data_IF_871767127446
#
_entry.id   IF_871767127446
#
_cell.length_a   1.000
_cell.length_b   1.000
_cell.length_c   1.000
_cell.angle_alpha   90.00
_cell.angle_beta   90.00
_cell.angle_gamma   90.00
#
_symmetry.space_group_name_H-M   'P 1'
#
loop_
_entity.id
_entity.type
_entity.pdbx_description
1 polymer ?
#
# COMPACT_ATOMS: atom_id res chain seq x y z
N UNK A 1 13.45 -3.30 22.50
CA UNK A 1 14.65 -2.50 21.38
C UNK A 1 14.27 -1.05 21.08
N UNK A 2 15.17 -0.30 20.52
CA UNK A 2 14.29 1.06 20.20
C UNK A 2 13.93 0.80 19.06
N UNK A 3 13.03 1.56 19.14
CA UNK A 3 11.87 1.40 17.67
C UNK A 3 12.61 2.44 17.09
N UNK A 4 12.55 2.22 15.58
CA UNK A 4 12.71 2.88 14.42
C UNK A 4 12.09 4.14 14.36
N UNK A 5 13.07 5.04 14.08
CA UNK A 5 12.81 6.41 13.14
C UNK A 5 13.04 6.58 11.77
N UNK A 6 12.09 6.28 10.54
CA UNK A 6 12.66 6.37 9.46
C UNK A 6 12.53 7.91 8.76
N UNK A 7 13.63 8.54 8.58
CA UNK A 7 13.28 9.75 7.87
C UNK A 7 14.18 10.12 6.51
N UNK A 8 13.34 10.16 5.90
CA UNK A 8 14.31 9.93 3.72
C UNK A 8 13.93 11.31 3.55
N UNK A 9 15.09 11.27 2.61
CA UNK A 9 15.17 12.32 1.76
C UNK A 9 14.14 12.18 0.44
N UNK A 10 14.13 11.18 0.15
CA UNK A 10 13.12 10.92 -1.22
C UNK A 10 12.77 9.39 -1.27
N UNK A 11 12.76 8.76 -2.00
CA UNK A 11 11.65 7.27 -2.24
C UNK A 11 11.41 6.82 -3.54
N UNK A 12 12.95 6.03 -3.59
CA UNK A 12 13.20 5.21 -4.99
C UNK A 12 12.27 4.15 -5.87
N UNK A 13 11.30 3.37 -4.91
CA UNK A 13 10.45 2.68 -4.83
C UNK A 13 9.27 2.98 -3.93
N UNK A 14 8.28 2.50 -4.03
CA UNK A 14 6.77 2.40 -3.30
C UNK A 14 5.75 1.51 -3.97
N UNK A 15 5.31 0.49 -3.50
CA UNK A 15 4.39 -0.24 -3.88
C UNK A 15 3.55 -1.40 -2.80
N UNK A 16 2.89 -1.95 -3.14
CA UNK A 16 2.43 -3.08 -1.93
C UNK A 16 1.78 -4.00 -2.84
N UNK A 17 1.78 -5.17 -1.91
CA UNK A 17 1.86 -6.21 -2.56
C UNK A 17 1.05 -7.50 -1.08
N UNK A 18 0.54 -8.28 -1.52
CA UNK A 18 -0.04 -9.81 -0.64
C UNK A 18 1.40 -10.96 -0.57
N UNK A 19 1.25 -11.26 0.33
CA UNK A 19 2.13 -13.01 0.46
C UNK A 19 0.64 -13.92 1.22
N UNK A 20 0.84 -14.88 0.49
CA UNK A 20 0.47 -16.29 0.81
C UNK A 20 -1.20 -16.19 0.05
N UNK A 21 -2.24 -16.94 0.57
CA UNK A 21 -3.06 -17.62 -0.33
C UNK A 21 -4.23 -17.16 -0.86
N UNK A 22 -5.37 -16.49 -1.91
CA UNK A 22 -6.69 -15.98 -1.74
C UNK A 22 -7.54 -16.39 -0.40
N UNK A 23 -7.73 -15.38 0.09
CA UNK A 23 -8.88 -15.47 1.38
C UNK A 23 -7.34 -15.64 2.30
N UNK A 24 -6.18 -15.29 2.78
CA UNK A 24 -5.54 -15.24 3.64
C UNK A 24 -4.40 -14.48 3.25
N UNK A 25 -4.52 -13.54 2.58
CA UNK A 25 -3.54 -13.17 2.17
C UNK A 25 -2.92 -11.69 3.26
N UNK A 26 -1.89 -11.57 3.25
CA UNK A 26 -1.12 -10.89 4.32
C UNK A 26 -0.91 -9.60 3.44
N UNK A 27 -1.41 -7.95 3.29
CA UNK A 27 -0.96 -6.67 2.92
C UNK A 27 0.28 -6.26 3.11
N UNK A 28 1.16 -5.62 2.73
CA UNK A 28 2.11 -4.77 3.04
C UNK A 28 2.37 -3.98 1.75
N UNK A 29 2.77 -2.62 2.68
CA UNK A 29 3.82 -1.40 1.87
C UNK A 29 5.10 -2.12 1.67
N UNK A 30 5.75 -1.33 0.58
CA UNK A 30 6.96 -1.46 0.75
C UNK A 30 7.45 -0.45 0.45
N UNK A 31 8.51 0.30 1.00
CA UNK A 31 9.21 1.29 0.78
C UNK A 31 10.70 1.03 0.33
N UNK A 32 11.23 1.46 -0.86
CA UNK A 32 12.55 1.71 -0.98
C UNK A 32 13.39 2.73 -1.36
N UNK A 33 14.72 2.41 -0.29
CA UNK A 33 15.65 3.76 -0.71
C UNK A 33 16.80 3.41 -0.93
N UNK A 34 17.65 3.32 -2.24
CA UNK A 34 18.78 2.42 -2.38
C UNK A 34 18.63 1.14 -2.20
N UNK A 35 19.86 0.36 -1.60
CA UNK A 35 19.62 -1.14 -0.68
C UNK A 35 18.83 -0.88 0.72
N UNK A 36 17.81 -0.13 1.17
CA UNK A 36 17.32 -0.32 2.26
C UNK A 36 15.79 -0.46 1.54
N UNK A 37 15.29 -1.76 1.95
CA UNK A 37 13.48 -2.03 2.00
C UNK A 37 13.01 -1.59 3.33
N UNK A 38 11.77 -1.53 3.59
CA UNK A 38 10.72 -0.90 4.43
C UNK A 38 9.84 -1.94 4.18
N UNK A 39 9.15 -3.12 4.83
CA UNK A 39 8.18 -3.75 4.82
C UNK A 39 7.31 -3.54 5.84
N UNK A 40 5.57 -3.19 5.28
CA UNK A 40 5.16 -2.54 6.36
C UNK A 40 3.79 -3.45 6.45
N UNK A 41 3.27 -4.29 7.54
CA UNK A 41 2.20 -5.38 7.77
C UNK A 41 1.02 -4.09 7.92
N UNK A 42 -0.06 -4.06 6.25
CA UNK A 42 -1.36 -3.35 6.62
C UNK A 42 -2.46 -3.96 6.41
N UNK A 43 -3.62 -3.23 6.84
CA UNK A 43 -4.97 -4.17 6.58
C UNK A 43 -5.41 -3.48 5.04
N UNK A 44 -6.06 -4.72 4.41
CA UNK A 44 -6.42 -3.94 3.19
C UNK A 44 -7.46 -2.82 2.91
N UNK A 45 -8.08 -2.29 3.74
CA UNK A 45 -8.59 -1.17 4.04
C UNK A 45 -7.88 0.14 3.98
N UNK A 46 -6.94 -0.07 4.88
CA UNK A 46 -5.97 0.73 4.64
C UNK A 46 -5.03 1.14 2.78
N UNK A 47 -4.76 0.52 2.66
CA UNK A 47 -4.02 0.04 1.33
C UNK A 47 -5.43 1.02 0.52
N UNK A 48 -6.92 0.74 0.66
CA UNK A 48 -7.97 1.02 -0.37
C UNK A 48 -7.90 2.40 -0.26
N UNK A 49 -7.93 3.16 1.05
CA UNK A 49 -8.03 4.07 1.35
C UNK A 49 -6.91 5.01 1.60
N UNK A 50 -5.88 4.73 0.95
CA UNK A 50 -4.61 5.41 0.61
C UNK A 50 -4.61 5.51 -0.47
N UNK A 51 -5.31 4.30 -1.31
CA UNK A 51 -5.03 4.68 -3.14
C UNK A 51 -5.70 6.15 -3.19
N UNK A 52 -7.02 5.63 -2.56
CA UNK A 52 -8.37 6.83 -2.57
C UNK A 52 -8.08 8.14 -2.65
N UNK A 53 -7.24 8.14 -0.96
CA UNK A 53 -6.70 9.48 -0.89
C UNK A 53 -5.87 10.28 -1.45
N UNK A 54 -5.12 9.34 -2.03
CA UNK A 54 -4.08 10.24 -2.80
C UNK A 54 -4.40 10.03 -4.54
N UNK A 55 -4.99 9.48 -4.85
CA UNK A 55 -6.05 9.49 -6.50
C UNK A 55 -6.90 10.98 -6.15
N UNK A 56 -7.69 11.16 -5.14
CA UNK A 56 -8.23 12.58 -4.72
C UNK A 56 -7.14 13.86 -4.64
N UNK A 57 -5.93 13.51 -3.93
CA UNK A 57 -4.70 14.61 -4.48
C UNK A 57 -4.33 14.64 -5.57
N UNK A 58 -3.83 13.80 -7.00
CA UNK A 58 -3.36 13.49 -7.59
C UNK A 58 -4.55 14.64 -8.99
N UNK A 59 -5.97 14.52 -8.51
CA UNK A 59 -6.80 14.68 -9.32
C UNK A 59 -6.56 16.22 -9.99
N UNK A 60 -5.86 17.22 -9.16
CA UNK A 60 -5.98 18.64 -8.91
C UNK A 60 -4.62 19.18 -9.46
N UNK A 61 -3.63 18.19 -10.05
CA UNK A 61 -2.16 18.19 -10.30
C UNK A 61 -2.30 18.06 -11.87
N UNK A 62 -0.91 18.59 -12.23
CA UNK A 62 -1.01 19.07 -13.71
C UNK A 62 -0.28 17.14 -14.22
N UNK A 63 -1.15 16.81 -15.37
CA UNK A 63 -0.76 15.49 -16.01
C UNK A 63 0.45 15.28 -15.59
N UNK A 64 0.90 13.80 -15.87
CA UNK A 64 2.10 12.76 -16.11
C UNK A 64 2.27 12.23 -16.82
N UNK A 65 3.55 11.90 -17.31
CA UNK A 65 4.40 11.55 -18.44
C UNK A 65 3.81 10.00 -18.30
N UNK A 66 2.55 9.17 -18.89
CA UNK A 66 2.69 7.60 -19.34
C UNK A 66 3.99 7.14 -19.05
N UNK A 67 4.84 7.40 -19.52
CA UNK A 67 6.00 6.67 -19.40
C UNK A 67 6.74 6.62 -18.61
N UNK A 68 7.00 7.99 -17.79
CA UNK A 68 6.91 7.95 -16.31
C UNK A 68 6.38 7.42 -15.15
N UNK A 69 5.15 7.27 -15.19
CA UNK A 69 4.73 6.81 -14.54
C UNK A 69 5.21 5.04 -14.40
N UNK A 70 5.34 4.29 -16.17
CA UNK A 70 5.28 3.21 -16.29
C UNK A 70 6.92 2.72 -15.58
N UNK A 71 7.55 3.56 -15.95
CA UNK A 71 9.27 3.48 -15.38
C UNK A 71 9.18 3.04 -14.10
N UNK A 72 8.24 3.91 -12.93
CA UNK A 72 8.40 4.19 -11.49
C UNK A 72 7.42 3.26 -11.27
N UNK A 73 6.74 2.90 -12.12
CA UNK A 73 6.35 0.93 -11.66
C UNK A 73 7.25 0.03 -11.65
N UNK A 74 8.07 0.27 -12.75
CA UNK A 74 9.11 -1.32 -12.84
C UNK A 74 9.84 -0.92 -11.71
N UNK A 75 10.71 0.58 -11.53
CA UNK A 75 11.32 0.37 -10.19
C UNK A 75 10.69 -0.17 -9.15
N UNK A 76 9.44 0.08 -8.89
CA UNK A 76 8.17 -0.58 -7.54
C UNK A 76 8.12 -1.75 -7.71
N UNK A 77 9.15 -2.84 -7.51
CA UNK A 77 8.70 -4.44 -7.51
C UNK A 77 8.24 -4.51 -6.01
N UNK A 78 7.32 -5.11 -5.89
CA UNK A 78 7.27 -6.00 -4.67
C UNK A 78 7.92 -7.69 -4.09
N UNK A 79 8.75 -7.38 -3.57
CA UNK A 79 9.31 -8.53 -2.93
C UNK A 79 8.92 -9.07 -1.58
N UNK A 80 8.73 -10.56 -1.78
CA UNK A 80 7.86 -11.48 -0.19
C UNK A 80 8.83 -10.42 0.93
N UNK A 81 8.02 -9.76 1.82
CA UNK A 81 8.96 -9.92 3.11
C UNK A 81 9.01 -11.20 4.28
N UNK A 82 9.90 -11.58 4.27
CA UNK A 82 9.88 -13.03 4.73
C UNK A 82 9.54 -12.59 6.45
N UNK A 83 10.04 -11.27 6.75
CA UNK A 83 9.06 -10.62 8.06
C UNK A 83 8.31 -9.43 7.75
N UNK A 84 7.63 -8.64 8.65
CA UNK A 84 7.30 -7.20 8.52
C UNK A 84 8.14 -6.55 9.24
N UNK A 85 8.70 -5.37 9.45
CA UNK A 85 9.21 -4.91 10.43
C UNK A 85 8.40 -4.17 11.20
N UNK A 86 6.75 -3.40 10.69
CA UNK A 86 6.20 -3.82 11.99
C UNK A 86 4.50 -3.54 11.16
N UNK A 87 3.78 -3.58 11.94
CA UNK A 87 2.20 -3.14 11.60
C UNK A 87 2.00 -1.82 11.35
N UNK A 88 1.22 -1.31 10.92
CA UNK A 88 0.65 -0.30 10.64
C UNK A 88 -0.75 0.30 11.45
N UNK A 89 -0.48 1.33 12.01
CA UNK A 89 -1.26 1.77 12.85
C UNK A 89 -2.09 2.88 12.34
N UNK A 90 -1.43 3.73 12.04
CA UNK A 90 -1.80 5.20 11.03
C UNK A 90 -0.78 5.47 9.47
N UNK A 91 -1.84 6.10 8.83
CA UNK A 91 -0.81 6.34 7.64
C UNK A 91 -1.76 7.93 7.57
N UNK A 92 -0.87 8.97 7.46
CA UNK A 92 -0.79 10.51 7.31
C UNK A 92 -0.37 10.35 5.61
N UNK A 93 -0.88 12.01 4.98
CA UNK A 93 -0.47 12.36 3.52
C UNK A 93 -0.25 13.48 3.98
N UNK A 94 0.93 14.37 3.43
CA UNK A 94 0.65 15.61 3.21
C UNK A 94 1.34 15.73 1.67
N UNK A 95 1.07 17.20 0.81
CA UNK A 95 1.69 17.38 0.01
C UNK A 95 2.80 18.53 -0.09
N UNK A 96 4.08 18.06 -0.32
CA UNK A 96 4.55 19.59 -0.23
C UNK A 96 5.12 20.03 -1.72
N UNK A 97 4.32 21.40 -1.77
CA UNK A 97 4.82 21.99 -2.95
C UNK A 97 5.97 22.26 -3.59
N UNK A 98 6.62 22.83 -2.61
CA UNK A 98 8.14 23.12 -3.16
C UNK A 98 9.15 22.26 -3.84
N UNK A 99 9.11 21.07 -3.11
CA UNK A 99 9.73 20.05 -3.66
C UNK A 99 8.98 19.07 -4.75
N UNK A 100 7.57 19.51 -5.01
CA UNK A 100 6.44 18.27 -5.90
C UNK A 100 6.52 17.14 -5.34
N UNK A 101 6.39 17.19 -3.82
CA UNK A 101 6.48 15.60 -3.15
C UNK A 101 5.03 14.80 -2.50
N UNK A 102 4.57 13.94 -2.55
CA UNK A 102 3.33 13.28 -2.04
C UNK A 102 4.49 12.62 -0.97
N UNK A 103 4.45 12.99 1.05
CA UNK A 103 5.00 12.65 1.68
C UNK A 103 3.97 11.34 2.61
N UNK A 104 3.98 10.23 2.54
CA UNK A 104 3.89 9.71 3.43
C UNK A 104 4.06 9.39 4.96
N UNK A 105 3.38 9.35 5.89
CA UNK A 105 3.95 9.54 7.46
C UNK A 105 3.20 8.28 7.64
N UNK A 106 3.58 7.07 8.29
CA UNK A 106 3.02 6.06 8.76
C UNK A 106 3.62 5.80 10.06
N UNK A 107 2.60 5.47 11.30
CA UNK A 107 2.86 5.23 12.14
C UNK A 107 2.89 3.61 12.82
N UNK A 108 3.62 2.84 13.83
CA UNK A 108 3.02 1.31 14.23
C UNK A 108 1.84 1.36 15.29
N UNK A 109 1.39 0.18 15.13
CA UNK A 109 0.22 0.17 15.80
C UNK A 109 0.80 0.04 16.90
N UNK A 110 0.41 0.03 18.52
CA UNK A 110 0.66 0.17 19.72
C UNK A 110 -0.15 -0.64 20.03
N UNK A 111 -0.18 -1.78 21.53
CA UNK A 111 -0.60 -2.66 22.06
C UNK A 111 -0.82 -1.75 23.52
N UNK A 112 0.05 -0.97 23.31
CA UNK A 112 0.53 -0.21 24.77
C UNK A 112 0.52 1.33 24.84
N UNK A 113 -0.12 1.95 25.16
CA UNK A 113 -0.06 3.37 24.94
C UNK A 113 0.79 4.77 25.23
N UNK A 114 1.83 4.02 26.24
CA UNK A 114 3.22 4.48 27.05
C UNK A 114 3.99 3.90 26.19
N UNK A 115 3.85 3.10 25.15
CA UNK A 115 4.88 2.99 24.21
C UNK A 115 5.09 3.76 22.97
N UNK A 116 6.50 4.47 22.62
CA UNK A 116 6.87 5.37 21.54
C UNK A 116 6.83 4.41 20.37
N UNK A 117 5.96 5.01 19.43
CA UNK A 117 5.81 4.11 18.24
C UNK A 117 6.87 4.31 17.11
N UNK A 118 7.07 2.78 16.25
CA UNK A 118 7.76 2.86 14.89
C UNK A 118 7.18 4.45 13.94
N UNK A 119 8.20 5.07 13.42
CA UNK A 119 7.65 6.13 12.69
C UNK A 119 8.32 6.08 11.35
N UNK A 120 8.01 6.16 9.83
CA UNK A 120 8.28 6.60 8.87
C UNK A 120 7.70 7.53 7.88
N UNK A 121 8.97 8.12 7.49
CA UNK A 121 8.17 9.42 6.38
C UNK A 121 8.97 8.81 4.83
N UNK A 122 8.07 8.90 4.22
CA UNK A 122 8.53 8.41 2.63
C UNK A 122 7.95 9.81 2.17
N UNK A 123 9.27 10.95 1.30
CA UNK A 123 8.79 11.16 0.31
C UNK A 123 8.67 10.84 -0.99
N UNK A 124 7.44 10.96 -1.92
CA UNK A 124 7.31 10.58 -3.04
C UNK A 124 7.17 11.23 -4.27
N UNK A 125 7.72 11.07 -5.52
CA UNK A 125 7.45 11.81 -6.71
C UNK A 125 6.30 11.55 -7.23
N UNK A 126 5.68 12.65 -7.77
CA UNK A 126 3.94 12.45 -8.01
C UNK A 126 4.16 10.66 -9.10
N UNK A 127 4.70 10.55 -10.01
CA UNK A 127 4.68 9.49 -10.80
C UNK A 127 4.77 7.57 -9.71
N UNK A 128 5.69 7.85 -8.87
CA UNK A 128 5.50 6.79 -7.76
C UNK A 128 4.48 6.42 -7.65
N UNK A 129 3.80 7.62 -6.92
CA UNK A 129 2.14 7.85 -6.33
C UNK A 129 1.51 7.10 -7.31
N UNK A 130 1.23 7.80 -8.51
CA UNK A 130 0.69 7.41 -9.93
C UNK A 130 0.68 5.75 -9.86
N UNK A 131 2.21 5.09 -9.85
CA UNK A 131 1.78 3.84 -9.66
C UNK A 131 1.61 2.81 -8.84
N UNK A 132 1.76 3.34 -7.66
CA UNK A 132 0.96 2.55 -6.34
C UNK A 132 -0.45 2.87 -6.69
N UNK A 133 -1.43 3.66 -6.92
CA UNK A 133 -2.38 3.84 -6.96
C UNK A 133 -2.91 2.63 -7.60
N UNK A 134 -2.66 2.68 -9.16
CA UNK A 134 -2.98 1.81 -9.71
C UNK A 134 -2.65 0.25 -9.27
N UNK A 135 -1.42 0.54 -8.97
CA UNK A 135 -1.71 -1.05 -8.03
C UNK A 135 -2.36 -1.66 -7.20
N UNK A 136 -2.23 -0.63 -6.53
CA UNK A 136 -3.39 -1.48 -4.86
C UNK A 136 -4.54 -1.09 -5.02
N UNK A 137 -5.29 -0.34 -6.05
CA UNK A 137 -6.67 -0.65 -6.73
C UNK A 137 -6.90 -2.24 -7.24
N UNK A 138 -5.62 -2.33 -8.39
CA UNK A 138 -5.68 -3.77 -8.84
C UNK A 138 -5.58 -4.98 -7.42
N UNK A 139 -4.60 -4.79 -7.12
CA UNK A 139 -4.52 -5.99 -6.14
C UNK A 139 -6.03 -5.83 -4.57
N UNK A 140 -6.52 -4.43 -4.93
CA UNK A 140 -7.79 -4.66 -3.74
C UNK A 140 -9.09 -5.24 -4.80
N UNK A 141 -8.95 -4.96 -5.89
CA UNK A 141 -9.93 -5.34 -6.54
C UNK A 141 -9.67 -6.77 -7.24
N UNK A 142 -8.33 -7.41 -7.12
CA UNK A 142 -8.67 -9.04 -6.99
C UNK A 142 -8.58 -9.50 -5.84
N UNK A 143 -9.18 -9.22 -5.40
CA UNK A 143 -10.48 -10.43 -3.99
C UNK A 143 -11.07 -11.23 -4.85
N UNK A 144 -11.77 -12.02 -4.17
CA UNK A 144 -12.18 -12.97 -5.06
C UNK A 144 -13.76 -12.21 -5.55
N UNK A 145 -13.72 -12.76 -7.13
CA UNK A 145 -14.93 -12.59 -7.78
C UNK A 145 -15.94 -13.02 -7.41
N UNK A 146 -16.93 -11.40 -7.63
CA UNK A 146 -18.24 -11.96 -6.92
C UNK A 146 -18.79 -12.98 -7.62
N UNK A 147 -20.06 -13.61 -6.79
CA UNK A 147 -20.26 -14.92 -7.05
C UNK A 147 -21.64 -14.58 -8.20
N UNK A 148 -21.77 -14.88 -9.47
CA UNK A 148 -22.47 -14.66 -10.24
C UNK A 148 -24.25 -14.42 -10.51
N UNK A 149 -24.47 -14.92 -8.86
CA UNK A 149 -25.68 -15.06 -8.52
C UNK A 149 -26.18 -14.25 -7.33
N UNK A 150 -25.56 -13.95 -6.36
CA UNK A 150 -25.79 -13.40 -5.12
C UNK A 150 -24.41 -11.97 -4.89
N UNK A 151 -23.63 -11.74 -5.82
CA UNK A 151 -22.50 -10.80 -5.48
C UNK A 151 -21.50 -11.00 -4.85
N UNK A 152 -21.81 -12.01 -3.56
CA UNK A 152 -20.62 -12.07 -2.47
C UNK A 152 -19.44 -12.93 -3.23
N UNK A 153 -18.27 -12.30 -2.34
CA UNK A 153 -17.20 -13.07 -2.64
C UNK A 153 -17.30 -14.02 -2.76
N UNK A 154 -16.89 -15.39 -3.75
CA UNK A 154 -16.71 -16.49 -4.01
C UNK A 154 -15.89 -17.35 -2.76
N UNK A 155 -16.08 -18.16 -1.83
CA UNK A 155 -15.09 -19.10 -1.19
C UNK A 155 -14.52 -20.10 -1.89
N UNK A 156 -13.51 -20.39 -1.26
CA UNK A 156 -12.30 -21.11 -1.56
C UNK A 156 -12.94 -22.73 -1.55
N UNK A 157 -13.57 -23.06 -0.41
CA UNK A 157 -13.81 -24.46 -0.07
C UNK A 157 -15.12 -24.41 -0.81
N UNK A 158 -16.06 -23.97 -1.93
CA UNK A 158 -16.96 -24.09 -2.35
C UNK A 158 -17.33 -24.61 -3.68
N UNK A 159 -15.57 -24.09 -4.59
CA UNK A 159 -15.73 -24.02 -5.78
C UNK A 159 -16.40 -23.37 -6.61
N UNK A 160 -17.56 -23.44 -7.47
CA UNK A 160 -18.26 -23.01 -8.12
C UNK A 160 -19.52 -22.80 -7.47
N UNK A 161 -19.84 -23.50 -6.41
CA UNK A 161 -21.34 -23.76 -5.73
C UNK A 161 -21.28 -22.36 -4.84
N UNK A 162 -22.53 -21.87 -4.73
CA UNK A 162 -23.24 -20.58 -4.05
C UNK A 162 -23.95 -20.98 -2.91
N UNK A 163 -23.70 -20.94 -1.85
CA UNK A 163 -24.40 -21.26 -0.52
C UNK A 163 -25.59 -20.46 -0.08
N UNK A 164 -26.08 -19.41 -0.99
CA UNK A 164 -27.11 -18.80 -1.20
C UNK A 164 -27.97 -19.03 -1.89
N UNK A 165 -27.74 -19.98 -2.77
CA UNK A 165 -28.72 -20.83 -3.76
C UNK A 165 -29.91 -21.91 -2.94
N UNK A 166 -30.02 -21.55 -2.03
CA UNK A 166 -30.55 -22.97 -1.25
C UNK A 166 -32.53 -22.08 -0.85
#
# INVERSE_FOLDING_TARGET
MARPEIDWDDTDGFTTGTVGDPGRRVFFLQARRSDHVVSLKVEKQQVAGLAEFLAGLMADLPPLDDDAVADAATAAQFDDPVEADWVVGSLGVTYQQTTDRLVLIVEELLRDEDEQPAQARFPMRRELVAAFIHRARDLVAAGRPPCPWCAAPLEPSNGDWCPCAN
#
